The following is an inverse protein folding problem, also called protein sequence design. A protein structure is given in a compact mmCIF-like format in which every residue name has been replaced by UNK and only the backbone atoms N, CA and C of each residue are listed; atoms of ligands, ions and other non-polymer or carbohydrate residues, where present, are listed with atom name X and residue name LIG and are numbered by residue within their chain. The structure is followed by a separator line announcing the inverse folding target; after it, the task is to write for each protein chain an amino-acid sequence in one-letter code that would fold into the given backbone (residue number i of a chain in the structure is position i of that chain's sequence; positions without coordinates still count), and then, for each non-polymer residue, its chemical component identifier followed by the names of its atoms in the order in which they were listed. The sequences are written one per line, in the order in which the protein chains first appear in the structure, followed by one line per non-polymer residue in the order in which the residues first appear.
data_IF_540804206787
#
_entry.id   IF_540804206787
#
_cell.length_a   1.000
_cell.length_b   1.000
_cell.length_c   1.000
_cell.angle_alpha   90.00
_cell.angle_beta   90.00
_cell.angle_gamma   90.00
#
_symmetry.space_group_name_H-M   'P 1'
#
loop_
_entity.id
_entity.type
_entity.pdbx_description
1 polymer ?
#
# COMPACT_ATOMS: atom_id res chain seq x y z
N UNK A 1 -13.43 1.35 -15.14
CA UNK A 1 -11.95 1.52 -15.75
C UNK A 1 -11.52 0.60 -14.19
N UNK A 2 -10.89 -0.74 -14.78
CA UNK A 2 -9.39 -0.85 -13.46
C UNK A 2 -8.82 0.00 -13.93
N UNK A 3 -8.07 0.40 -12.74
CA UNK A 3 -6.80 1.27 -12.80
C UNK A 3 -5.41 0.29 -12.77
N UNK A 4 -4.82 0.47 -13.41
CA UNK A 4 -3.41 -0.01 -13.87
C UNK A 4 -2.81 -0.34 -11.96
N UNK A 5 -2.68 -1.86 -11.98
CA UNK A 5 -1.65 -2.02 -11.01
C UNK A 5 -0.16 -2.11 -10.26
N UNK A 6 0.36 -1.40 -9.81
CA UNK A 6 1.66 -1.56 -9.04
C UNK A 6 2.39 -3.19 -9.19
N UNK A 7 3.82 -2.83 -9.29
CA UNK A 7 4.74 -4.13 -9.71
C UNK A 7 6.04 -3.55 -9.17
N UNK A 8 6.85 -4.29 -8.93
CA UNK A 8 8.30 -3.95 -7.66
C UNK A 8 8.97 -2.87 -9.28
N UNK A 9 8.19 -3.35 -10.38
CA UNK A 9 9.26 -1.84 -11.22
C UNK A 9 8.98 -0.72 -11.62
N UNK A 10 7.40 -0.62 -11.26
CA UNK A 10 6.32 0.66 -11.26
C UNK A 10 6.49 1.52 -10.26
N UNK A 11 6.28 0.93 -8.63
CA UNK A 11 6.38 1.01 -7.93
C UNK A 11 6.98 2.10 -6.95
N UNK A 12 8.38 2.09 -7.24
CA UNK A 12 9.11 3.03 -6.65
C UNK A 12 9.10 4.34 -7.37
N UNK A 13 9.15 4.77 -8.92
CA UNK A 13 8.61 5.91 -9.54
C UNK A 13 7.20 6.66 -9.04
N UNK A 14 6.25 5.40 -9.10
CA UNK A 14 5.28 6.62 -8.19
C UNK A 14 4.98 6.94 -7.21
N UNK A 15 6.19 6.05 -6.12
CA UNK A 15 6.31 6.29 -4.67
C UNK A 15 7.27 8.15 -4.26
N UNK A 16 7.89 8.07 -5.81
CA UNK A 16 8.85 9.21 -5.37
C UNK A 16 7.95 9.89 -6.59
N UNK A 17 7.20 10.09 -7.24
CA UNK A 17 5.74 10.80 -8.17
C UNK A 17 5.39 11.70 -6.73
N UNK A 18 4.71 11.03 -5.95
CA UNK A 18 4.01 11.51 -4.49
C UNK A 18 4.56 11.95 -3.88
N UNK A 19 6.08 11.82 -3.77
CA UNK A 19 6.76 12.87 -2.77
C UNK A 19 7.35 11.44 -0.90
N UNK A 20 6.75 10.35 -1.20
CA UNK A 20 6.92 9.58 -0.26
C UNK A 20 8.24 8.66 -0.44
N UNK A 21 8.91 9.11 -1.43
CA UNK A 21 10.58 7.96 -1.44
C UNK A 21 11.10 9.73 -2.08
N UNK A 22 12.36 9.68 -1.69
CA UNK A 22 13.12 11.17 -2.43
C UNK A 22 13.41 10.28 -3.88
N UNK A 23 13.50 11.24 -4.96
CA UNK A 23 13.71 11.10 -6.49
C UNK A 23 15.62 10.26 -6.27
N UNK A 24 16.26 10.66 -5.28
CA UNK A 24 17.34 10.19 -5.70
C UNK A 24 18.11 8.35 -4.65
N UNK A 25 16.88 8.37 -3.80
CA UNK A 25 16.84 6.79 -3.20
C UNK A 25 16.65 6.21 -3.77
N UNK A 26 17.42 4.74 -4.07
CA UNK A 26 17.30 3.74 -4.15
C UNK A 26 16.17 3.21 -3.10
N UNK A 27 15.75 2.05 -3.69
CA UNK A 27 14.48 1.09 -3.33
C UNK A 27 14.24 -0.25 -3.72
N UNK A 28 15.01 -1.33 -2.29
CA UNK A 28 14.63 -2.77 -2.82
C UNK A 28 13.00 -2.41 -2.61
N UNK A 29 12.66 -3.75 -3.50
CA UNK A 29 10.83 -3.88 -3.47
C UNK A 29 10.63 -5.88 -3.25
N UNK A 30 9.62 -5.76 -2.63
CA UNK A 30 9.55 -7.29 -2.37
C UNK A 30 7.81 -7.30 -2.61
N UNK A 31 7.39 -8.29 -3.19
CA UNK A 31 6.25 -8.50 -2.68
C UNK A 31 5.71 -9.59 -2.21
N UNK A 32 4.61 -8.81 -1.43
CA UNK A 32 4.30 -9.64 -0.07
C UNK A 32 3.04 -10.45 -0.53
N UNK A 33 2.83 -11.46 0.05
CA UNK A 33 1.56 -13.08 -0.50
C UNK A 33 1.04 -13.07 0.88
N UNK A 34 -0.15 -13.69 0.67
CA UNK A 34 -1.02 -14.24 1.67
C UNK A 34 -2.35 -13.44 1.71
N UNK A 35 -2.31 -12.50 1.44
CA UNK A 35 -3.85 -11.37 0.88
C UNK A 35 -4.51 -11.74 -0.04
N UNK A 36 -5.76 -11.78 -0.58
CA UNK A 36 -6.33 -12.30 -2.06
C UNK A 36 -7.15 -10.97 -2.37
N UNK A 37 -6.74 -9.65 -1.28
CA UNK A 37 -7.87 -8.28 -1.90
C UNK A 37 -6.69 -7.39 -2.16
N UNK A 38 -5.50 -7.65 -2.10
CA UNK A 38 -4.73 -5.83 -2.48
C UNK A 38 -3.51 -6.79 -3.52
N UNK A 39 -3.00 -5.91 -4.54
CA UNK A 39 -1.21 -5.69 -4.27
C UNK A 39 -0.99 -5.31 -3.27
N UNK A 40 0.48 -5.89 -2.75
CA UNK A 40 0.98 -5.71 -1.70
C UNK A 40 2.40 -5.72 -1.72
N UNK A 41 2.84 -4.40 -1.86
CA UNK A 41 4.60 -4.04 -2.23
C UNK A 41 5.31 -3.62 -0.78
N UNK A 42 6.11 -4.30 -0.08
CA UNK A 42 7.35 -3.55 0.81
C UNK A 42 8.19 -3.18 -0.07
N UNK A 43 8.55 -1.85 0.77
CA UNK A 43 9.24 -0.78 -0.22
C UNK A 43 10.34 -0.27 1.05
N UNK A 44 11.78 -0.73 0.53
CA UNK A 44 12.96 -0.51 1.70
C UNK A 44 13.81 0.68 0.97
N UNK A 45 13.95 1.57 1.40
CA UNK A 45 15.46 2.27 1.38
C UNK A 45 16.01 2.98 2.23
N UNK A 46 17.17 3.97 1.79
CA UNK A 46 18.21 3.58 3.56
C UNK A 46 17.34 4.44 4.63
N UNK A 47 16.25 5.21 4.61
CA UNK A 47 15.81 5.69 5.19
C UNK A 47 14.38 5.93 5.83
N UNK A 48 13.43 4.70 4.88
CA UNK A 48 12.51 4.22 5.23
C UNK A 48 12.00 2.90 5.03
N UNK A 49 11.15 2.49 5.57
CA UNK A 49 10.72 0.72 5.36
C UNK A 49 9.46 1.04 5.52
N UNK A 50 8.71 0.62 4.17
CA UNK A 50 6.91 1.04 4.06
C UNK A 50 6.34 -0.62 3.59
N UNK A 51 5.00 -0.25 3.83
CA UNK A 51 4.57 -1.36 2.52
C UNK A 51 3.33 -0.13 2.08
N UNK A 52 3.23 -0.47 0.66
CA UNK A 52 2.10 -0.03 0.33
C UNK A 52 1.46 -0.96 -0.52
N UNK A 53 -0.37 -1.09 -0.26
CA UNK A 53 -1.27 -1.94 -0.25
C UNK A 53 -2.05 -0.84 -1.75
N UNK A 54 -2.99 -1.91 -2.46
CA UNK A 54 -3.12 -1.57 -3.77
C UNK A 54 -4.64 -2.43 -3.66
N UNK A 55 -5.77 -1.51 -3.69
CA UNK A 55 -7.03 -2.63 -3.71
C UNK A 55 -7.43 -3.14 -5.54
N UNK A 56 -7.19 -4.43 -5.19
CA UNK A 56 -8.03 -5.24 -6.44
C UNK A 56 -9.63 -5.35 -6.78
N UNK A 57 -9.77 -5.12 -8.06
CA UNK A 57 -11.51 -4.76 -8.30
C UNK A 57 -11.97 -6.20 -8.38
N UNK A 58 -10.90 -7.14 -8.28
CA UNK A 58 -11.66 -8.85 -8.39
C UNK A 58 -10.05 -9.30 -7.31
N UNK A 59 -10.72 -10.23 -6.32
CA UNK A 59 -9.96 -10.49 -5.49
C UNK A 59 -9.61 -12.18 -6.02
N UNK A 60 -7.92 -12.48 -5.59
CA UNK A 60 -7.72 -13.81 -6.02
C UNK A 60 -8.16 -14.96 -5.46
N UNK A 61 -9.13 -15.17 -5.50
CA UNK A 61 -9.76 -16.59 -5.31
C UNK A 61 -10.46 -16.98 -6.28
N UNK A 62 -10.58 -18.57 -5.68
CA UNK A 62 -10.62 -19.35 -6.82
C UNK A 62 -12.27 -18.88 -7.82
N UNK A 63 -13.02 -18.64 -7.45
CA UNK A 63 -14.22 -18.01 -8.18
C UNK A 63 -14.38 -16.54 -8.13
N UNK A 64 -14.65 -16.24 -9.24
CA UNK A 64 -14.62 -14.79 -9.75
C UNK A 64 -15.85 -14.04 -8.15
N UNK A 65 -14.85 -13.33 -7.92
CA UNK A 65 -15.24 -12.53 -7.09
C UNK A 65 -15.02 -11.08 -7.23
N UNK A 66 -16.08 -9.82 -7.34
CA UNK A 66 -15.25 -8.72 -7.52
C UNK A 66 -15.87 -7.48 -6.01
N UNK A 67 -14.72 -7.08 -5.91
CA UNK A 67 -15.37 -5.87 -4.59
C UNK A 67 -14.73 -4.18 -5.18
N UNK A 68 -15.62 -3.40 -4.41
CA UNK A 68 -15.59 -2.17 -4.45
C UNK A 68 -13.81 -1.59 -4.55
N UNK A 69 -13.60 -0.86 -4.90
CA UNK A 69 -11.48 -0.57 -4.79
C UNK A 69 -11.86 0.73 -3.67
N UNK A 70 -13.07 1.40 -3.74
CA UNK A 70 -13.06 2.56 -2.81
C UNK A 70 -13.34 1.64 -1.11
N UNK A 71 -13.19 0.59 -1.19
CA UNK A 71 -12.74 0.03 0.62
C UNK A 71 -11.22 0.16 0.40
N UNK A 72 -10.36 1.19 0.12
CA UNK A 72 -8.67 1.62 0.49
C UNK A 72 -9.41 2.88 0.99
N UNK A 73 -10.01 3.45 0.42
CA UNK A 73 -10.56 4.82 1.19
C UNK A 73 -11.09 4.84 2.56
N UNK A 74 -11.57 3.87 2.95
CA UNK A 74 -12.44 3.36 4.09
C UNK A 74 -11.30 2.58 4.93
N UNK A 75 -10.36 1.82 4.32
CA UNK A 75 -9.23 1.92 5.20
C UNK A 75 -8.03 2.65 5.22
N UNK A 76 -7.96 3.28 4.86
CA UNK A 76 -6.92 4.74 4.93
C UNK A 76 -7.77 5.15 6.35
N UNK A 77 -8.78 5.69 6.51
CA UNK A 77 -9.40 6.79 7.58
C UNK A 77 -10.25 5.98 8.52
N UNK A 78 -9.74 4.81 8.51
CA UNK A 78 -9.49 3.52 9.31
C UNK A 78 -8.73 3.45 10.34
N UNK A 79 -7.37 3.42 9.49
CA UNK A 79 -5.96 3.46 10.10
C UNK A 79 -5.74 4.72 10.28
N UNK A 80 -5.78 5.67 9.87
CA UNK A 80 -5.34 7.11 10.45
C UNK A 80 -6.27 7.33 12.19
N UNK A 81 -7.53 7.28 11.93
CA UNK A 81 -8.33 7.07 12.97
C UNK A 81 -7.79 6.12 14.31
N UNK A 82 -7.78 4.58 14.30
CA UNK A 82 -7.10 4.02 14.97
C UNK A 82 -5.75 4.29 15.15
N UNK A 83 -4.97 4.54 14.57
CA UNK A 83 -3.58 5.28 14.97
C UNK A 83 -3.22 6.10 15.79
N UNK A 84 -4.30 7.18 15.16
CA UNK A 84 -4.73 8.22 16.45
C UNK A 84 -4.75 7.88 18.01
N UNK A 85 -5.76 6.86 17.95
CA UNK A 85 -6.04 6.43 19.40
C UNK A 85 -5.22 5.33 19.80
N UNK A 86 -4.02 4.77 19.28
CA UNK A 86 -3.83 3.53 19.64
C UNK A 86 -2.29 2.97 18.51
N UNK A 87 -1.04 4.21 18.66
CA UNK A 87 -0.33 4.45 17.41
C UNK A 87 0.81 3.25 18.11
N UNK A 88 0.77 2.23 19.30
CA UNK A 88 1.62 0.91 19.46
C UNK A 88 0.99 -0.17 19.11
N UNK A 89 -0.19 -0.14 18.60
CA UNK A 89 -0.92 -1.34 17.83
C UNK A 89 -1.21 -1.53 16.28
N UNK A 90 -1.21 0.05 15.33
CA UNK A 90 -1.58 0.48 14.21
C UNK A 90 -0.16 1.09 13.41
N UNK A 91 -0.07 0.15 12.40
CA UNK A 91 0.88 1.44 12.06
C UNK A 91 0.52 2.69 11.36
N UNK A 92 1.57 3.71 11.61
CA UNK A 92 1.04 4.91 10.44
C UNK A 92 0.86 4.28 9.13
N UNK A 93 -0.23 5.62 8.68
CA UNK A 93 -0.60 5.95 7.37
C UNK A 93 0.23 6.99 6.79
N UNK A 94 1.16 6.99 6.09
CA UNK A 94 2.53 8.00 5.24
C UNK A 94 2.08 8.47 4.12
N UNK A 95 0.88 7.82 2.99
CA UNK A 95 0.54 8.46 2.20
C UNK A 95 -0.74 7.82 1.62
N UNK A 96 -1.76 8.35 0.96
CA UNK A 96 -3.09 7.97 0.56
C UNK A 96 -3.49 8.24 -0.86
N UNK A 97 -3.56 7.47 -1.57
CA UNK A 97 -4.29 7.99 -3.16
C UNK A 97 -5.39 7.33 -3.79
N UNK A 98 -6.71 8.18 -3.29
CA UNK A 98 -8.32 8.07 -3.48
C UNK A 98 -8.46 7.61 -4.87
N UNK A 99 -7.17 7.95 -6.25
CA UNK A 99 -7.60 7.74 -7.49
C UNK A 99 -7.54 6.48 -8.53
N UNK A 100 -6.22 5.76 -7.59
CA UNK A 100 -5.30 4.88 -7.86
C UNK A 100 -5.86 3.60 -6.79
N UNK A 101 -6.17 3.61 -5.73
CA UNK A 101 -6.69 3.04 -4.56
C UNK A 101 -6.07 2.33 -3.42
N UNK A 102 -4.68 3.33 -3.55
CA UNK A 102 -3.41 3.22 -2.49
C UNK A 102 -3.44 4.00 -1.08
N UNK A 103 -2.68 2.70 -0.07
CA UNK A 103 -2.70 3.38 0.55
C UNK A 103 -0.87 2.94 1.03
N UNK A 104 -0.15 3.80 1.49
CA UNK A 104 1.57 3.33 2.23
C UNK A 104 1.03 3.49 3.68
N UNK A 105 1.94 2.38 4.27
CA UNK A 105 2.18 2.36 5.69
C UNK A 105 3.56 2.53 6.22
N UNK A 106 3.66 2.87 6.93
CA UNK A 106 4.96 2.12 7.64
C UNK A 106 5.13 0.88 7.71
N UNK A 107 5.90 0.19 7.06
CA UNK A 107 6.42 -1.57 7.67
C UNK A 107 6.35 -2.02 9.38
N UNK A 108 5.29 -2.87 9.71
CA UNK A 108 5.44 -3.28 10.83
C UNK A 108 7.07 -4.55 11.30
N UNK A 109 7.28 -4.53 12.44
CA UNK A 109 8.69 -4.90 12.36
C UNK A 109 8.93 -6.29 11.72
N UNK A 110 9.84 -6.98 11.49
CA UNK A 110 10.11 -8.44 10.59
C UNK A 110 9.91 -9.05 11.91
N UNK A 111 9.35 -10.54 12.06
CA UNK A 111 9.65 -11.52 12.91
C UNK A 111 10.39 -12.32 12.56
#
# INVERSE_FOLDING_TARGET
MSVELFTEETVVAYLQSRGVISANEEATVEILTGGVSNVVLAVQTQSKDLVLKQALAELKVATKWEADQRRAIVEAHAIETFHALSPGQVPALVDYDPELFTLVLERVPHS
#
